data_IF_249023555299
#
_entry.id   IF_249023555299
#
_cell.length_a   1.000
_cell.length_b   1.000
_cell.length_c   1.000
_cell.angle_alpha   90.00
_cell.angle_beta   90.00
_cell.angle_gamma   90.00
#
_symmetry.space_group_name_H-M   'P 1'
#
loop_
_entity.id
_entity.type
_entity.pdbx_description
1 polymer ?
#
# COMPACT_ATOMS: atom_id res chain seq x y z
N UNK A 1 -13.37 -5.29 -6.73
CA UNK A 1 -11.14 -5.21 -7.10
C UNK A 1 -11.23 -4.31 -8.52
N UNK A 2 -10.21 -4.23 -8.61
CA UNK A 2 -10.04 -3.22 -10.11
C UNK A 2 -9.76 -4.09 -11.17
N UNK A 3 -8.81 -3.36 -11.92
CA UNK A 3 -7.97 -3.68 -13.43
C UNK A 3 -6.68 -2.75 -13.51
N UNK A 4 -5.66 -2.89 -14.34
CA UNK A 4 -4.59 -1.89 -14.74
C UNK A 4 -4.90 -2.26 -16.34
N UNK A 5 -4.84 -1.07 -16.98
CA UNK A 5 -4.64 -1.02 -18.51
C UNK A 5 -3.55 -1.59 -18.56
N UNK A 6 -2.81 -2.07 -19.63
CA UNK A 6 -1.62 -2.07 -20.68
C UNK A 6 -0.90 -0.71 -20.56
N UNK A 7 0.31 -0.96 -20.51
CA UNK A 7 1.82 -0.02 -20.61
C UNK A 7 2.11 1.26 -21.70
N UNK A 8 0.74 1.27 -22.43
CA UNK A 8 0.74 1.68 -23.90
C UNK A 8 0.05 3.01 -23.52
N UNK A 9 -1.06 3.11 -22.09
CA UNK A 9 -1.74 4.64 -22.14
C UNK A 9 -2.31 4.86 -21.01
N UNK A 10 -1.95 6.70 -20.93
CA UNK A 10 -2.25 7.10 -19.95
C UNK A 10 -3.95 7.86 -20.17
N UNK A 11 -4.93 6.88 -20.69
CA UNK A 11 -6.07 7.52 -21.21
C UNK A 11 -6.91 7.71 -20.15
N UNK A 12 -7.53 8.02 -19.22
CA UNK A 12 -8.87 7.83 -17.97
C UNK A 12 -10.08 7.18 -19.08
N UNK A 13 -10.42 7.30 -20.32
CA UNK A 13 -11.34 6.64 -21.00
C UNK A 13 -10.56 5.23 -21.57
N UNK A 14 -9.78 4.97 -21.45
CA UNK A 14 -9.34 4.09 -22.40
C UNK A 14 -9.67 2.65 -21.45
N UNK A 15 -9.63 1.42 -22.52
CA UNK A 15 -9.20 0.09 -21.86
C UNK A 15 -8.33 -0.36 -22.56
N UNK A 16 -7.34 -0.47 -22.27
CA UNK A 16 -6.30 -0.90 -23.26
C UNK A 16 -5.93 -2.40 -22.82
N UNK A 17 -5.76 -3.53 -23.78
CA UNK A 17 -5.53 -4.50 -23.06
C UNK A 17 -7.22 -5.45 -22.16
N UNK A 18 -8.11 -5.31 -22.59
CA UNK A 18 -8.78 -5.30 -21.73
C UNK A 18 -9.38 -5.81 -20.30
N UNK A 19 -8.28 -5.21 -19.67
CA UNK A 19 -7.73 -5.52 -18.44
C UNK A 19 -7.23 -7.16 -18.28
N UNK A 20 -7.23 -7.61 -19.27
CA UNK A 20 -6.36 -8.73 -18.93
C UNK A 20 -5.92 -9.55 -17.96
N UNK A 21 -6.16 -10.99 -17.35
CA UNK A 21 -5.58 -11.14 -16.22
C UNK A 21 -5.95 -10.14 -14.84
N UNK A 22 -6.95 -9.54 -14.81
CA UNK A 22 -7.30 -8.80 -13.66
C UNK A 22 -8.26 -9.35 -12.69
N UNK A 23 -8.35 -9.25 -11.78
CA UNK A 23 -9.03 -10.05 -10.60
C UNK A 23 -10.45 -8.99 -11.35
N UNK A 24 -10.76 -7.88 -11.60
CA UNK A 24 -12.20 -7.46 -12.23
C UNK A 24 -12.40 -8.22 -13.36
N UNK A 25 -11.60 -8.67 -14.32
CA UNK A 25 -11.87 -9.74 -15.43
C UNK A 25 -12.14 -11.11 -15.13
N UNK A 26 -12.02 -11.38 -14.04
CA UNK A 26 -12.36 -12.37 -13.66
C UNK A 26 -13.88 -12.78 -12.50
N UNK A 27 -13.73 -11.16 -12.00
CA UNK A 27 -15.21 -11.10 -11.27
C UNK A 27 -16.72 -11.21 -12.27
N UNK A 28 -16.36 -10.43 -13.41
CA UNK A 28 -16.91 -10.50 -14.51
C UNK A 28 -17.06 -10.89 -15.39
N UNK A 29 -16.80 -12.08 -15.57
CA UNK A 29 -16.72 -13.56 -16.22
C UNK A 29 -17.90 -15.01 -15.75
N UNK A 30 -17.87 -14.11 -14.43
CA UNK A 30 -18.75 -14.40 -13.54
C UNK A 30 -20.10 -14.38 -13.43
N UNK A 31 -20.27 -13.15 -13.72
CA UNK A 31 -21.91 -12.36 -13.76
C UNK A 31 -22.45 -13.00 -14.37
N UNK A 32 -23.71 -12.76 -14.01
CA UNK A 32 -25.20 -13.01 -14.24
C UNK A 32 -25.04 -12.26 -15.47
N UNK A 33 -26.15 -12.82 -16.80
CA UNK A 33 -26.47 -11.78 -18.00
C UNK A 33 -27.73 -10.23 -17.02
N UNK A 34 -28.00 -10.69 -15.89
CA UNK A 34 -28.88 -9.24 -15.11
C UNK A 34 -27.95 -8.26 -14.62
N UNK A 35 -26.41 -8.46 -14.78
CA UNK A 35 -25.64 -7.22 -14.79
C UNK A 35 -25.31 -6.42 -15.70
N UNK A 36 -25.30 -4.99 -15.76
CA UNK A 36 -25.19 -4.00 -17.47
C UNK A 36 -24.10 -3.41 -17.31
N UNK A 37 -23.78 -3.03 -16.13
CA UNK A 37 -22.68 -2.01 -15.68
C UNK A 37 -22.00 -2.40 -14.18
N UNK A 38 -20.79 -2.08 -14.37
CA UNK A 38 -19.81 -2.80 -13.58
C UNK A 38 -18.90 -1.42 -13.09
N UNK A 39 -19.54 -0.66 -12.06
CA UNK A 39 -18.46 0.25 -11.36
C UNK A 39 -17.24 -0.29 -10.17
N UNK A 40 -15.80 -0.43 -10.45
CA UNK A 40 -15.10 -0.81 -9.97
C UNK A 40 -14.04 0.35 -9.31
N UNK A 41 -13.22 -0.65 -8.50
CA UNK A 41 -11.97 0.38 -7.80
C UNK A 41 -11.14 -0.18 -6.89
N UNK A 42 -10.60 0.05 -6.05
CA UNK A 42 -9.68 -0.51 -5.19
C UNK A 42 -8.15 -0.60 -5.90
N UNK A 43 -7.81 -0.30 -7.59
CA UNK A 43 -6.56 -0.50 -7.63
C UNK A 43 -5.81 0.79 -8.20
N UNK A 44 -6.69 1.92 -7.66
CA UNK A 44 -6.56 2.78 -7.98
C UNK A 44 -6.69 3.67 -9.52
N UNK A 45 -6.83 2.61 -10.57
CA UNK A 45 -6.58 2.68 -11.75
C UNK A 45 -7.75 3.52 -12.59
N UNK A 46 -7.77 4.64 -13.32
CA UNK A 46 -8.69 4.98 -14.09
C UNK A 46 -8.83 3.91 -15.71
N UNK A 47 -9.94 3.71 -16.02
CA UNK A 47 -9.99 3.01 -16.90
C UNK A 47 -11.90 3.45 -17.43
N UNK A 48 -11.92 3.37 -18.74
CA UNK A 48 -13.54 2.93 -19.24
C UNK A 48 -13.64 2.13 -20.43
N UNK A 49 -14.65 0.85 -19.85
CA UNK A 49 -14.29 -0.43 -20.97
C UNK A 49 -15.82 -0.67 -21.36
N UNK A 50 -16.05 0.33 -22.05
CA UNK A 50 -17.79 0.14 -22.52
C UNK A 50 -17.67 0.25 -24.24
N UNK A 51 -19.07 0.09 -24.82
CA UNK A 51 -19.14 -0.32 -25.58
C UNK A 51 -18.76 1.24 -27.09
N UNK A 52 -18.64 2.80 -26.20
CA UNK A 52 -18.07 3.61 -26.59
C UNK A 52 -16.95 4.21 -26.49
N UNK A 53 -16.01 3.40 -26.44
CA UNK A 53 -14.51 2.93 -25.74
C UNK A 53 -13.26 3.57 -26.84
N UNK A 54 -12.51 4.78 -26.47
CA UNK A 54 -11.72 4.89 -27.69
C UNK A 54 -10.49 4.94 -26.70
N UNK A 55 -9.79 4.05 -27.88
CA UNK A 55 -8.35 3.56 -27.52
C UNK A 55 -7.54 4.54 -28.40
N UNK A 56 -6.73 5.81 -27.44
CA UNK A 56 -5.70 6.25 -27.68
C UNK A 56 -4.42 5.12 -28.39
N UNK A 57 -3.84 5.05 -29.22
CA UNK A 57 -2.49 4.03 -29.28
C UNK A 57 -1.28 4.91 -29.14
N UNK A 58 0.18 4.43 -28.25
CA UNK A 58 1.21 5.43 -28.08
C UNK A 58 2.00 5.20 -29.52
N UNK A 59 1.62 4.91 -30.86
CA UNK A 59 2.15 5.32 -32.09
C UNK A 59 1.36 6.37 -32.95
N UNK A 60 0.95 7.14 -32.63
CA UNK A 60 0.64 8.08 -33.07
C UNK A 60 -1.10 8.19 -33.77
N UNK A 61 -1.88 9.53 -32.99
CA UNK A 61 -3.29 10.01 -33.03
C UNK A 61 -4.19 9.16 -33.47
N UNK A 62 -4.14 7.86 -33.64
CA UNK A 62 -5.39 6.83 -34.29
C UNK A 62 -6.18 6.52 -32.75
N UNK A 63 -7.04 7.79 -32.88
CA UNK A 63 -8.67 7.17 -31.92
C UNK A 63 -9.19 6.36 -32.77
N UNK A 64 -9.48 4.83 -32.36
CA UNK A 64 -10.13 4.20 -32.70
C UNK A 64 -11.31 3.14 -32.00
N UNK A 65 -12.69 4.20 -32.17
CA UNK A 65 -13.17 3.58 -31.46
C UNK A 65 -13.77 2.28 -31.41
N UNK A 66 -13.52 1.41 -30.51
CA UNK A 66 -14.01 0.09 -30.47
C UNK A 66 -15.06 -0.43 -29.34
N UNK A 67 -15.95 -1.23 -29.62
CA UNK A 67 -16.68 -1.81 -28.08
C UNK A 67 -15.56 -2.83 -27.82
N UNK A 68 -15.45 -2.36 -26.71
CA UNK A 68 -14.71 -2.86 -25.37
C UNK A 68 -16.35 -3.04 -24.21
N UNK A 69 -15.41 -3.79 -23.31
CA UNK A 69 -16.55 -4.34 -22.08
C UNK A 69 -15.68 -5.64 -21.76
N UNK A 70 -16.16 -6.17 -20.91
CA UNK A 70 -15.59 -7.48 -20.07
C UNK A 70 -16.63 -8.38 -20.19
N UNK A 71 -16.25 -9.59 -20.83
CA UNK A 71 -17.43 -10.93 -21.23
C UNK A 71 -18.02 -10.67 -19.54
N UNK A 72 -19.26 -11.35 -19.67
CA UNK A 72 -19.81 -12.42 -18.65
C UNK A 72 -20.22 -13.87 -19.22
N UNK A 73 -20.50 -14.23 -17.95
CA UNK A 73 -20.77 -15.71 -17.95
C UNK A 73 -21.27 -16.25 -19.47
N UNK A 74 -22.13 -15.36 -19.79
CA UNK A 74 -22.89 -16.03 -21.81
C UNK A 74 -21.96 -15.11 -22.53
N UNK A 75 -20.86 -14.78 -22.04
CA UNK A 75 -20.43 -14.13 -23.42
C UNK A 75 -20.60 -12.26 -23.73
N UNK A 76 -21.66 -11.56 -23.29
CA UNK A 76 -22.28 -10.56 -23.44
C UNK A 76 -21.30 -9.43 -22.68
N UNK A 77 -20.66 -8.69 -23.43
CA UNK A 77 -19.59 -7.62 -22.85
C UNK A 77 -20.43 -6.42 -21.94
N UNK A 78 -20.01 -6.42 -20.86
CA UNK A 78 -20.01 -5.83 -19.57
C UNK A 78 -19.54 -4.62 -19.74
N UNK A 79 -20.07 -3.49 -19.61
CA UNK A 79 -19.60 -2.06 -19.25
C UNK A 79 -18.54 -2.22 -17.71
N UNK A 80 -17.32 -1.84 -18.31
CA UNK A 80 -16.38 -1.78 -16.49
C UNK A 80 -15.94 -0.54 -16.79
N UNK A 81 -16.39 0.14 -15.42
CA UNK A 81 -15.45 1.35 -15.72
C UNK A 81 -14.45 1.80 -13.88
N UNK A 82 -13.71 2.67 -14.08
CA UNK A 82 -13.15 2.76 -12.67
C UNK A 82 -12.59 4.24 -12.62
N UNK A 83 -12.50 4.95 -11.76
CA UNK A 83 -12.07 6.38 -11.51
C UNK A 83 -10.89 7.02 -10.94
N UNK A 84 -10.28 6.32 -11.10
CA UNK A 84 -8.75 6.38 -10.26
C UNK A 84 -8.78 6.75 -8.59
N UNK A 85 -8.09 7.66 -8.56
CA UNK A 85 -8.27 8.05 -6.90
C UNK A 85 -8.11 9.31 -6.48
N UNK A 86 -8.44 9.83 -4.60
CA UNK A 86 -8.62 10.96 -4.92
C UNK A 86 -9.01 12.06 -5.19
N UNK A 87 -10.62 11.96 -5.77
CA UNK A 87 -11.18 12.93 -6.69
C UNK A 87 -10.82 13.23 -7.64
N UNK A 88 -9.44 13.10 -8.51
CA UNK A 88 -9.00 13.24 -9.51
C UNK A 88 -9.62 13.37 -10.83
N UNK A 89 -10.22 11.55 -10.70
CA UNK A 89 -11.21 11.84 -11.90
C UNK A 89 -12.82 11.64 -11.23
N UNK A 90 -14.15 11.85 -12.31
CA UNK A 90 -15.16 11.65 -11.79
C UNK A 90 -15.80 10.52 -12.93
N UNK A 91 -16.59 9.42 -12.53
CA UNK A 91 -17.25 8.93 -13.68
C UNK A 91 -18.82 9.52 -13.70
N UNK A 92 -18.60 9.97 -15.16
CA UNK A 92 -20.32 10.13 -15.25
C UNK A 92 -20.84 8.99 -16.23
N UNK A 93 -22.43 8.79 -15.90
CA UNK A 93 -23.01 7.72 -16.64
C UNK A 93 -24.61 8.13 -16.93
N UNK A 94 -24.31 7.87 -18.13
CA UNK A 94 -25.42 7.91 -19.26
C UNK A 94 -26.18 6.58 -18.67
N UNK A 95 -27.53 6.01 -18.48
CA UNK A 95 -27.79 4.48 -18.66
C UNK A 95 -29.63 5.30 -19.06
N UNK A 96 -29.43 4.06 -20.33
CA UNK A 96 -31.07 4.10 -20.97
C UNK A 96 -31.65 2.83 -20.33
N UNK A 97 -32.94 2.72 -19.62
CA UNK A 97 -34.02 2.19 -19.30
C UNK A 97 -34.97 1.96 -19.96
N UNK A 98 -35.71 1.01 -20.56
CA UNK A 98 -36.57 0.53 -20.81
C UNK A 98 -37.55 0.13 -20.06
N UNK A 99 -38.85 1.06 -20.18
CA UNK A 99 -39.92 1.06 -19.02
C UNK A 99 -41.24 -0.12 -18.76
N UNK A 100 -40.68 -0.79 -20.09
CA UNK A 100 -41.96 -1.73 -20.69
C UNK A 100 -41.09 -3.29 -20.15
N UNK A 101 -39.61 -3.35 -20.30
CA UNK A 101 -38.90 -4.62 -19.89
C UNK A 101 -38.40 -4.30 -18.30
N UNK A 102 -38.13 -2.96 -17.87
CA UNK A 102 -38.00 -2.26 -17.12
C UNK A 102 -36.33 -2.80 -16.85
N UNK A 103 -35.92 -2.98 -18.40
CA UNK A 103 -34.04 -4.12 -18.62
C UNK A 103 -33.30 -2.09 -19.06
N UNK A 104 -31.80 -2.52 -18.55
CA UNK A 104 -31.44 -1.18 -19.38
C UNK A 104 -31.02 -1.77 -20.53
N UNK A 105 -31.12 -0.22 -22.08
CA UNK A 105 -30.75 -0.94 -23.42
C UNK A 105 -29.51 -0.49 -23.64
N UNK A 106 -29.35 0.82 -22.73
CA UNK A 106 -27.53 1.23 -23.23
C UNK A 106 -26.74 1.91 -22.15
N UNK A 107 -25.91 1.66 -21.71
CA UNK A 107 -24.81 2.58 -20.56
C UNK A 107 -23.66 2.92 -21.21
N UNK A 108 -23.36 4.42 -21.32
CA UNK A 108 -22.32 5.19 -21.72
C UNK A 108 -21.85 6.27 -20.48
N UNK A 109 -20.62 5.57 -19.97
CA UNK A 109 -20.04 6.23 -18.95
C UNK A 109 -18.78 6.55 -19.69
N UNK A 110 -18.75 7.99 -19.16
CA UNK A 110 -17.32 9.27 -19.52
C UNK A 110 -16.17 9.27 -18.17
N UNK A 111 -15.24 9.05 -18.19
CA UNK A 111 -14.75 9.79 -16.84
C UNK A 111 -14.00 11.44 -17.14
N UNK A 112 -14.08 12.01 -16.31
CA UNK A 112 -14.00 13.36 -16.75
C UNK A 112 -12.80 13.21 -15.33
N UNK A 113 -11.77 14.14 -15.58
CA UNK A 113 -11.13 14.55 -15.15
C UNK A 113 -11.10 16.23 -14.46
N UNK A 114 -11.20 15.61 -13.08
CA UNK A 114 -11.19 16.98 -12.28
C UNK A 114 -9.99 17.69 -12.38
N UNK A 115 -9.69 18.35 -12.85
CA UNK A 115 -8.90 19.46 -13.17
C UNK A 115 -8.47 20.48 -12.11
N UNK A 116 -7.94 20.77 -10.72
CA UNK A 116 -8.13 22.20 -10.59
C UNK A 116 -7.28 23.71 -11.36
N UNK A 117 -6.82 23.44 -12.21
CA UNK A 117 -6.31 24.39 -13.09
C UNK A 117 -7.53 25.08 -14.40
N UNK A 118 -8.38 23.86 -14.63
CA UNK A 118 -9.72 24.48 -15.73
C UNK A 118 -10.32 25.39 -14.69
N UNK A 119 -10.72 26.05 -15.84
CA UNK A 119 -11.63 27.53 -14.91
C UNK A 119 -13.03 27.57 -15.07
N UNK A 120 -13.87 26.07 -15.56
CA UNK A 120 -14.89 25.88 -15.60
C UNK A 120 -15.32 24.93 -14.19
N UNK A 121 -14.51 24.95 -13.94
CA UNK A 121 -14.54 23.89 -12.33
C UNK A 121 -14.25 24.63 -11.49
N UNK A 122 -15.42 25.27 -10.72
CA UNK A 122 -15.42 25.91 -9.71
C UNK A 122 -15.86 25.63 -8.40
N UNK A 123 -15.10 25.65 -6.85
CA UNK A 123 -15.28 25.22 -5.83
C UNK A 123 -16.66 25.17 -5.15
N UNK A 124 -17.81 25.05 -4.93
CA UNK A 124 -18.93 25.13 -4.55
C UNK A 124 -18.61 26.15 -3.28
N UNK A 125 -19.07 26.93 -3.18
CA UNK A 125 -19.12 27.88 -1.76
C UNK A 125 -19.71 27.83 -0.80
N UNK A 126 -20.42 27.00 -1.20
CA UNK A 126 -20.91 25.75 0.27
C UNK A 126 -20.53 24.61 0.92
N UNK A 127 -19.82 23.91 -0.22
CA UNK A 127 -19.03 22.62 0.08
C UNK A 127 -17.70 23.37 0.90
N UNK A 128 -16.96 24.54 0.51
CA UNK A 128 -15.97 25.41 0.91
C UNK A 128 -16.18 25.72 2.45
N UNK A 129 -16.91 26.44 2.57
CA UNK A 129 -17.54 26.39 3.87
C UNK A 129 -17.81 25.50 4.68
N UNK A 130 -18.25 24.03 4.33
CA UNK A 130 -18.06 23.17 5.62
C UNK A 130 -16.67 22.73 5.78
N UNK A 131 -15.83 22.54 4.57
CA UNK A 131 -14.40 22.45 4.86
C UNK A 131 -13.40 23.49 5.61
N UNK A 132 -14.39 24.80 5.53
CA UNK A 132 -13.32 25.74 6.11
C UNK A 132 -13.24 24.96 7.69
N UNK A 133 -14.95 25.06 8.14
CA UNK A 133 -15.36 24.44 9.79
C UNK A 133 -14.31 23.79 10.36
N UNK A 134 -14.48 22.29 9.27
CA UNK A 134 -13.82 21.14 10.08
C UNK A 134 -12.43 21.62 10.21
N UNK A 135 -11.60 22.34 8.97
CA UNK A 135 -10.74 22.61 8.75
C UNK A 135 -9.85 23.57 10.17
N UNK A 136 -11.06 24.03 11.09
CA UNK A 136 -10.57 25.43 11.75
C UNK A 136 -10.36 24.17 12.99
N UNK A 137 -11.62 23.50 12.98
CA UNK A 137 -11.39 22.35 14.49
C UNK A 137 -10.03 21.70 14.53
N UNK A 138 -9.65 21.35 13.38
CA UNK A 138 -8.65 19.69 13.19
C UNK A 138 -7.34 20.48 13.17
N UNK A 139 -7.05 21.92 12.65
CA UNK A 139 -5.84 22.72 12.78
C UNK A 139 -5.13 22.11 13.51
N UNK A 140 -5.82 22.99 15.21
CA UNK A 140 -4.80 22.46 16.22
C UNK A 140 -4.07 21.34 16.76
N UNK A 141 -4.64 20.35 15.80
CA UNK A 141 -4.38 18.89 16.82
C UNK A 141 -3.47 18.69 15.14
N UNK A 142 -3.57 18.74 13.79
CA UNK A 142 -2.98 18.34 12.92
C UNK A 142 -1.63 19.19 12.99
N UNK A 143 -1.26 20.51 13.61
CA UNK A 143 -0.19 21.44 13.31
C UNK A 143 0.65 20.94 14.87
N UNK A 144 0.09 20.03 15.48
CA UNK A 144 0.71 19.57 16.30
C UNK A 144 1.53 18.87 16.11
N UNK A 145 3.20 19.35 16.20
CA UNK A 145 4.94 18.97 16.50
C UNK A 145 4.58 17.85 17.54
N UNK A 146 5.32 16.50 16.84
CA UNK A 146 5.27 15.39 17.67
C UNK A 146 6.59 14.60 17.54
N UNK A 147 7.55 15.49 16.54
CA UNK A 147 9.66 14.83 16.56
C UNK A 147 9.72 15.89 16.02
N UNK A 148 11.48 15.38 15.69
CA UNK A 148 11.78 15.85 14.48
C UNK A 148 12.39 14.67 13.66
N UNK A 149 13.06 15.59 12.05
CA UNK A 149 13.88 14.36 11.40
C UNK A 149 14.81 14.99 10.99
N UNK A 150 16.25 14.18 10.32
CA UNK A 150 17.16 15.49 9.85
C UNK A 150 17.13 15.75 8.53
N UNK A 151 16.42 14.56 7.52
CA UNK A 151 16.57 14.79 6.39
C UNK A 151 14.91 14.12 5.77
N UNK A 152 14.92 13.92 4.51
CA UNK A 152 13.46 13.31 3.87
C UNK A 152 13.48 12.05 4.43
N UNK A 153 12.36 11.38 4.65
CA UNK A 153 12.00 9.87 4.64
C UNK A 153 10.83 9.46 3.97
N UNK A 154 11.25 9.26 2.52
CA UNK A 154 10.11 9.27 1.33
C UNK A 154 9.57 7.63 1.98
N UNK A 155 8.32 7.77 1.45
CA UNK A 155 7.27 6.44 1.43
C UNK A 155 7.78 5.60 -0.29
N UNK A 156 9.13 5.19 -1.04
CA UNK A 156 9.78 4.85 -1.72
C UNK A 156 10.66 4.26 -1.36
N UNK A 157 11.08 3.13 -2.66
CA UNK A 157 12.31 2.36 -2.08
C UNK A 157 13.46 3.70 -2.61
N UNK A 158 14.61 3.08 -1.60
CA UNK A 158 15.57 4.64 -2.02
C UNK A 158 16.89 3.64 -2.17
N UNK A 159 16.96 2.28 -2.77
CA UNK A 159 18.07 1.48 -2.50
C UNK A 159 17.31 0.43 -3.73
N UNK A 160 18.39 -0.86 -4.29
CA UNK A 160 18.28 -1.82 -5.36
C UNK A 160 17.45 -2.67 -4.35
N UNK A 161 17.54 -2.64 -2.81
CA UNK A 161 17.06 -4.02 -2.18
C UNK A 161 15.64 -3.43 -1.79
N UNK A 162 15.08 -2.16 -1.94
CA UNK A 162 14.06 -1.41 -2.38
C UNK A 162 13.48 -1.65 -0.04
N UNK A 163 14.13 -1.00 0.32
CA UNK A 163 14.54 -0.34 2.32
C UNK A 163 13.71 0.81 1.73
N UNK A 164 12.70 1.29 2.44
CA UNK A 164 11.68 2.75 2.44
C UNK A 164 12.03 3.35 3.61
N UNK A 165 12.94 4.39 3.35
CA UNK A 165 13.07 5.50 4.94
C UNK A 165 12.13 5.49 5.81
N UNK A 166 10.72 5.79 5.36
CA UNK A 166 9.69 5.86 6.18
C UNK A 166 8.67 4.94 6.94
N UNK A 167 8.73 3.81 5.99
CA UNK A 167 8.62 2.57 6.62
C UNK A 167 9.48 1.79 7.91
N UNK A 168 10.33 2.34 7.49
CA UNK A 168 11.61 1.91 8.93
C UNK A 168 11.09 2.07 9.74
N UNK A 169 11.07 4.02 10.06
CA UNK A 169 10.72 4.41 10.90
C UNK A 169 9.80 4.04 11.65
N UNK A 170 8.29 3.47 10.95
CA UNK A 170 7.08 3.05 11.08
C UNK A 170 7.43 2.33 11.73
N UNK A 171 7.85 0.91 11.22
CA UNK A 171 8.12 -0.36 11.60
C UNK A 171 8.92 0.01 13.50
N UNK A 172 10.23 0.61 13.46
CA UNK A 172 10.89 1.23 14.88
C UNK A 172 9.54 1.41 15.71
N UNK A 173 8.82 2.19 15.12
CA UNK A 173 7.65 2.87 16.57
C UNK A 173 7.01 1.75 16.83
N UNK A 174 6.53 1.22 16.01
CA UNK A 174 5.25 -0.38 16.34
C UNK A 174 5.99 -1.07 17.17
N UNK A 175 7.14 -1.32 16.97
CA UNK A 175 8.24 -2.54 17.89
C UNK A 175 8.86 -1.37 19.15
N UNK A 176 8.94 -0.31 19.38
CA UNK A 176 9.16 0.41 20.43
C UNK A 176 7.97 0.17 21.39
N UNK A 177 6.88 0.51 20.80
CA UNK A 177 5.24 0.37 21.62
C UNK A 177 4.86 -1.14 22.20
N UNK A 178 5.32 -1.92 21.35
CA UNK A 178 5.22 -3.14 21.81
C UNK A 178 6.15 -4.71 22.08
N UNK A 179 7.27 -4.04 22.26
CA UNK A 179 8.23 -4.47 23.30
C UNK A 179 8.44 -4.56 24.81
N UNK A 180 8.15 -3.90 25.10
CA UNK A 180 7.43 -4.27 26.68
C UNK A 180 6.70 -5.10 26.80
N UNK A 181 7.17 -6.19 27.84
CA UNK A 181 6.56 -7.26 28.40
C UNK A 181 5.11 -7.21 28.25
N UNK A 182 4.22 -6.18 29.00
CA UNK A 182 3.00 -6.09 29.31
C UNK A 182 1.94 -5.44 28.25
N UNK A 183 2.70 -5.49 26.95
CA UNK A 183 2.50 -4.69 25.75
C UNK A 183 2.56 -5.44 24.11
N UNK A 184 3.26 -6.89 25.04
CA UNK A 184 3.61 -7.66 23.90
C UNK A 184 5.07 -8.50 23.82
N UNK A 185 5.62 -7.91 24.10
CA UNK A 185 7.08 -8.85 24.41
C UNK A 185 7.50 -8.59 22.75
N UNK A 186 7.17 -7.69 22.02
CA UNK A 186 7.38 -8.10 20.71
C UNK A 186 9.17 -7.97 20.31
N UNK A 187 9.48 -8.71 19.51
CA UNK A 187 11.26 -9.13 18.96
C UNK A 187 11.28 -8.17 17.62
N UNK A 188 9.89 -8.38 17.28
CA UNK A 188 10.09 -7.55 16.01
C UNK A 188 8.80 -6.85 15.24
N UNK A 189 8.62 -5.85 14.34
CA UNK A 189 8.01 -5.39 13.99
C UNK A 189 8.04 -5.46 12.54
N UNK A 190 6.67 -5.56 12.01
CA UNK A 190 6.61 -5.19 10.16
C UNK A 190 5.94 -4.29 9.47
N UNK A 191 6.14 -3.76 8.58
CA UNK A 191 5.53 -2.59 8.17
C UNK A 191 5.21 -3.37 6.27
N UNK A 192 3.95 -3.22 6.18
CA UNK A 192 3.18 -3.42 5.07
C UNK A 192 3.63 -2.33 4.13
N UNK A 193 3.99 -2.55 2.65
CA UNK A 193 4.43 -0.43 2.12
C UNK A 193 3.41 0.06 1.83
N UNK A 194 2.45 -0.82 1.03
CA UNK A 194 1.26 0.25 0.92
C UNK A 194 0.24 1.05 2.06
N UNK A 195 1.16 0.58 3.16
CA UNK A 195 0.22 1.11 5.01
C UNK A 195 0.99 2.59 4.33
N UNK A 196 1.91 2.36 4.31
CA UNK A 196 3.08 3.69 4.32
C UNK A 196 2.67 4.82 2.94
N UNK A 197 1.96 5.87 3.56
CA UNK A 197 1.63 6.81 2.51
C UNK A 197 2.72 7.58 1.93
N UNK A 198 2.31 8.63 0.49
CA UNK A 198 2.91 9.27 0.05
C UNK A 198 2.36 10.51 0.75
N UNK A 199 3.58 11.30 0.94
CA UNK A 199 5.12 11.39 0.49
C UNK A 199 6.10 10.60 1.52
N UNK A 200 5.53 10.13 2.41
CA UNK A 200 6.63 9.60 3.57
C UNK A 200 6.54 10.90 4.96
N UNK A 201 7.42 11.02 4.95
CA UNK A 201 7.73 12.27 6.30
C UNK A 201 9.16 13.34 5.96
N UNK A 202 8.83 14.71 5.34
CA UNK A 202 9.65 15.85 4.69
C UNK A 202 10.49 16.38 5.84
N UNK A 203 11.38 16.84 5.03
CA UNK A 203 12.23 17.78 6.33
C UNK A 203 11.82 19.18 5.54
N UNK A 204 11.43 19.55 4.42
CA UNK A 204 10.79 20.77 3.79
C UNK A 204 9.83 21.20 5.04
N UNK A 205 9.11 22.38 5.88
CA UNK A 205 8.23 22.34 6.04
C UNK A 205 6.93 22.68 5.60
N UNK A 206 5.30 21.92 6.18
CA UNK A 206 4.62 22.28 4.73
C UNK A 206 3.41 23.25 5.30
N UNK A 207 4.10 23.71 6.93
CA UNK A 207 3.29 24.98 7.52
C UNK A 207 4.12 25.95 8.26
N UNK A 208 3.98 26.37 9.45
CA UNK A 208 4.38 27.07 10.31
C UNK A 208 5.60 26.72 11.39
N UNK A 209 4.97 25.18 11.60
CA UNK A 209 6.57 24.28 12.53
C UNK A 209 7.82 24.61 12.49
N UNK A 210 8.21 24.35 11.01
CA UNK A 210 9.68 25.04 10.68
C UNK A 210 10.00 23.76 10.21
N UNK A 211 11.41 23.83 9.29
CA UNK A 211 12.00 22.27 8.38
C UNK A 211 12.19 21.71 9.50
N UNK A 212 12.18 19.86 9.22
CA UNK A 212 12.40 18.97 10.04
C UNK A 212 11.68 18.77 11.37
N UNK A 213 10.57 19.67 11.85
CA UNK A 213 9.49 19.19 12.64
C UNK A 213 8.43 18.32 11.77
N UNK A 214 8.11 17.63 12.46
CA UNK A 214 7.22 16.54 11.92
C UNK A 214 5.65 16.28 12.74
N UNK A 215 4.65 17.25 12.14
CA UNK A 215 3.28 17.69 12.43
C UNK A 215 2.61 16.09 12.86
N UNK A 216 1.54 15.98 13.78
CA UNK A 216 0.46 15.00 13.57
C UNK A 216 -0.01 14.89 12.69
N UNK A 217 -0.46 16.01 12.08
CA UNK A 217 -1.15 15.97 10.63
C UNK A 217 -0.14 15.23 9.36
N UNK A 218 1.00 15.56 9.01
CA UNK A 218 2.15 14.83 8.52
C UNK A 218 2.17 13.63 8.81
N UNK A 219 2.24 12.95 9.93
CA UNK A 219 2.21 11.43 10.59
C UNK A 219 0.97 10.74 10.42
N UNK A 220 -0.01 11.61 10.28
CA UNK A 220 -2.02 11.04 10.13
C UNK A 220 -1.62 11.08 8.53
N UNK A 221 -1.30 11.43 7.56
CA UNK A 221 -0.95 11.39 5.99
C UNK A 221 -0.61 10.50 5.78
N UNK A 222 0.57 10.06 6.30
CA UNK A 222 1.83 9.24 6.27
C UNK A 222 1.20 7.81 6.70
N UNK A 223 0.73 7.68 8.00
CA UNK A 223 -0.61 6.75 8.09
C UNK A 223 -2.18 7.10 8.47
N UNK A 224 -2.64 6.90 7.43
CA UNK A 224 -4.03 7.46 8.33
C UNK A 224 -4.96 6.50 8.30
N UNK A 225 -4.95 4.90 8.35
CA UNK A 225 -5.72 4.28 8.58
C UNK A 225 -6.32 3.84 9.93
N UNK A 226 -5.47 4.25 10.65
CA UNK A 226 -6.33 4.00 12.11
C UNK A 226 -6.01 2.63 12.60
N UNK A 227 -5.22 1.83 12.66
CA UNK A 227 -5.26 0.59 12.62
C UNK A 227 -4.33 0.67 14.06
N UNK A 228 -4.99 -0.77 14.08
CA UNK A 228 -4.27 -0.80 15.90
C UNK A 228 -3.51 -2.42 15.72
N UNK A 229 -2.37 -2.11 16.56
CA UNK A 229 -1.11 -3.09 16.19
C UNK A 229 -1.85 -4.34 17.14
N UNK A 230 -1.30 -5.54 16.25
CA UNK A 230 -1.32 -6.83 16.87
C UNK A 230 0.10 -7.42 17.43
N UNK A 231 0.37 -7.85 18.37
CA UNK A 231 1.17 -9.11 18.51
C UNK A 231 1.11 -9.99 18.42
N UNK A 232 1.40 -11.52 17.95
CA UNK A 232 1.54 -12.61 17.60
C UNK A 232 2.95 -13.40 18.28
N UNK A 233 2.39 -14.57 18.09
CA UNK A 233 3.60 -15.74 17.94
C UNK A 233 3.47 -16.21 16.97
N UNK A 234 5.08 -16.14 15.93
CA UNK A 234 5.10 -17.12 15.01
C UNK A 234 6.57 -17.91 15.15
N UNK A 235 5.82 -19.13 14.42
CA UNK A 235 7.45 -19.67 14.37
C UNK A 235 8.33 -19.42 13.54
N UNK A 236 9.89 -19.62 13.69
CA UNK A 236 10.81 -19.61 12.31
C UNK A 236 9.85 -19.51 11.58
N UNK A 237 9.84 -20.42 11.31
CA UNK A 237 9.28 -21.37 9.56
C UNK A 237 8.40 -20.35 9.05
N UNK A 238 6.68 -20.06 9.91
CA UNK A 238 5.99 -18.90 9.49
C UNK A 238 6.85 -17.42 9.26
N UNK A 239 7.47 -17.07 10.21
CA UNK A 239 8.56 -16.17 9.40
C UNK A 239 9.13 -16.20 8.02
N UNK A 240 9.84 -17.28 7.57
CA UNK A 240 10.54 -17.35 6.77
C UNK A 240 9.09 -17.34 5.66
N UNK A 241 8.24 -18.11 5.70
CA UNK A 241 6.90 -18.16 4.83
C UNK A 241 6.22 -16.64 4.74
N UNK A 242 6.28 -15.79 5.95
CA UNK A 242 5.78 -14.93 5.34
C UNK A 242 6.69 -14.02 4.71
N UNK A 243 7.63 -13.78 4.97
CA UNK A 243 9.04 -13.27 4.40
C UNK A 243 9.03 -13.75 2.33
N UNK A 244 8.46 -15.22 2.11
CA UNK A 244 8.43 -15.62 0.75
C UNK A 244 7.06 -15.35 0.05
N UNK A 245 6.16 -14.56 1.04
CA UNK A 245 4.32 -14.28 0.21
C UNK A 245 4.89 -13.03 0.02
N UNK A 246 5.88 -12.57 -0.26
CA UNK A 246 6.38 -10.84 -0.25
C UNK A 246 6.25 -10.98 -1.97
N UNK A 247 6.27 -12.25 -2.50
CA UNK A 247 7.08 -12.03 -4.35
C UNK A 247 5.81 -12.75 -4.80
N UNK A 248 5.64 -11.82 -6.48
CA UNK A 248 4.87 -12.13 -7.20
C UNK A 248 4.86 -13.54 -7.35
N UNK A 249 3.44 -14.83 -7.72
CA UNK A 249 3.09 -15.62 -7.73
C UNK A 249 3.52 -16.74 -6.60
N UNK A 250 4.41 -16.26 -5.43
CA UNK A 250 5.06 -17.47 -4.53
C UNK A 250 3.30 -17.07 -3.21
N UNK A 251 3.46 -18.59 -2.88
CA UNK A 251 2.73 -18.99 -1.77
C UNK A 251 1.07 -18.41 -1.85
N UNK A 252 0.65 -18.25 -3.00
CA UNK A 252 -0.76 -17.80 -3.18
C UNK A 252 -0.87 -15.94 -3.27
N UNK A 253 0.58 -15.35 -3.50
CA UNK A 253 0.28 -14.15 -3.86
C UNK A 253 -0.06 -13.70 -5.17
N UNK A 254 -0.71 -13.03 -5.58
CA UNK A 254 -0.93 -12.42 -6.92
C UNK A 254 0.30 -12.90 -7.74
N UNK A 255 -0.24 -12.78 -9.76
CA UNK A 255 0.70 -14.06 -10.24
C UNK A 255 1.78 -12.25 -10.64
N UNK A 256 1.53 -11.41 -10.79
CA UNK A 256 2.21 -9.54 -10.54
C UNK A 256 2.43 -8.76 -10.01
N UNK A 257 1.86 -8.97 -8.34
CA UNK A 257 2.63 -8.32 -7.25
C UNK A 257 3.38 -9.10 -6.29
N UNK A 258 4.74 -7.87 -6.23
CA UNK A 258 5.61 -8.50 -5.26
C UNK A 258 5.18 -7.15 -4.06
N UNK A 259 5.05 -7.68 -2.94
CA UNK A 259 4.92 -6.24 -2.13
C UNK A 259 5.65 -6.96 -1.07
N UNK A 260 7.01 -6.26 -0.46
CA UNK A 260 8.09 -6.56 0.13
C UNK A 260 7.80 -5.89 1.30
N UNK A 261 8.43 -6.84 2.42
CA UNK A 261 7.98 -6.76 3.54
C UNK A 261 9.12 -5.67 4.38
N UNK A 262 9.09 -4.56 5.17
CA UNK A 262 9.64 -3.56 5.97
C UNK A 262 9.71 -3.65 7.02
N UNK A 263 11.03 -4.24 7.41
CA UNK A 263 11.40 -4.91 9.37
C UNK A 263 11.60 -3.83 10.13
N UNK A 264 11.09 -3.63 11.44
CA UNK A 264 11.78 -3.02 12.39
C UNK A 264 13.52 -3.18 12.73
N UNK A 265 13.76 -2.35 13.60
CA UNK A 265 15.32 -2.22 13.80
C UNK A 265 15.90 -3.92 14.48
N UNK A 266 16.47 -4.18 14.31
CA UNK A 266 17.51 -5.66 14.69
C UNK A 266 16.70 -6.57 13.89
N UNK A 267 16.12 -6.37 12.79
CA UNK A 267 15.62 -7.46 11.63
C UNK A 267 16.44 -7.65 10.41
N UNK A 268 16.98 -8.16 10.12
CA UNK A 268 17.61 -8.24 8.85
C UNK A 268 17.29 -9.29 7.83
N UNK A 269 17.01 -9.17 6.32
CA UNK A 269 16.88 -10.40 5.82
C UNK A 269 17.51 -9.59 4.45
N UNK A 270 18.12 -11.25 3.57
CA UNK A 270 18.75 -11.07 1.90
C UNK A 270 17.29 -11.74 1.01
N UNK A 271 17.40 -11.06 0.07
CA UNK A 271 16.35 -11.64 -0.89
C UNK A 271 17.14 -11.70 -2.26
N UNK A 272 16.53 -12.70 -3.31
CA UNK A 272 17.19 -12.67 -4.37
C UNK A 272 16.29 -12.96 -5.45
N UNK A 273 15.51 -12.53 -6.27
CA UNK A 273 14.36 -12.60 -6.96
C UNK A 273 14.75 -13.46 -8.49
N UNK A 274 15.87 -13.93 -8.22
CA UNK A 274 16.41 -14.72 -9.59
C UNK A 274 16.30 -16.64 -8.91
N UNK A 275 15.94 -16.53 -7.58
CA UNK A 275 15.54 -17.88 -7.65
C UNK A 275 13.93 -18.75 -7.61
N UNK A 276 13.58 -19.73 -7.71
CA UNK A 276 12.05 -20.07 -7.23
C UNK A 276 11.65 -19.99 -6.60
N UNK A 277 10.39 -19.98 -6.10
CA UNK A 277 9.86 -19.46 -4.81
C UNK A 277 10.35 -20.20 -3.98
N UNK A 278 9.83 -19.75 -2.54
CA UNK A 278 10.50 -20.49 -0.93
C UNK A 278 12.32 -20.61 -0.59
N UNK A 279 12.37 -20.77 -2.14
CA UNK A 279 14.23 -20.08 -2.00
C UNK A 279 14.86 -18.48 -1.73
N UNK A 280 13.98 -18.06 -2.49
CA UNK A 280 14.48 -16.06 -2.23
C UNK A 280 14.79 -15.74 -0.85
N UNK A 281 14.05 -15.97 -0.26
CA UNK A 281 14.53 -15.34 1.48
C UNK A 281 15.89 -16.59 2.09
N UNK A 282 17.34 -15.34 2.42
CA UNK A 282 18.52 -15.44 3.17
C UNK A 282 19.08 -14.99 3.65
N UNK A 283 19.71 -15.44 4.88
CA UNK A 283 20.50 -14.86 5.77
C UNK A 283 19.24 -13.70 6.39
N UNK A 284 18.70 -14.40 7.28
CA UNK A 284 17.91 -13.93 8.29
C UNK A 284 18.23 -13.72 9.29
N UNK A 285 18.29 -12.78 10.02
CA UNK A 285 19.51 -12.51 11.35
C UNK A 285 18.10 -11.42 12.27
N UNK A 286 18.28 -12.00 13.33
CA UNK A 286 17.79 -10.64 14.66
C UNK A 286 18.53 -10.65 15.39
N UNK A 287 18.97 -9.81 15.92
CA UNK A 287 19.70 -8.70 17.02
C UNK A 287 18.45 -8.25 18.20
N UNK A 288 19.09 -9.07 19.60
CA UNK A 288 18.20 -9.28 20.51
C UNK A 288 19.32 -8.84 21.42
N UNK A 289 19.13 -7.61 22.29
CA UNK A 289 19.81 -7.40 23.22
C UNK A 289 21.09 -7.33 23.04
N UNK A 290 22.12 -7.33 21.97
CA UNK A 290 22.87 -6.87 21.16
C UNK A 290 24.12 -8.71 20.92
N UNK A 291 23.14 -9.47 20.73
CA UNK A 291 23.04 -10.80 20.57
C UNK A 291 22.56 -11.24 19.29
N UNK A 292 22.91 -11.84 18.07
CA UNK A 292 22.94 -11.86 16.64
C UNK A 292 22.31 -13.40 16.98
N UNK A 293 21.24 -13.58 16.35
CA UNK A 293 20.53 -14.95 15.98
C UNK A 293 20.55 -15.25 14.83
N UNK A 294 20.63 -16.25 14.06
CA UNK A 294 20.40 -16.71 12.97
C UNK A 294 19.25 -16.99 12.18
N UNK A 295 18.38 -16.91 12.01
CA UNK A 295 17.18 -17.36 11.61
C UNK A 295 16.97 -18.39 10.47
N UNK A 296 17.36 -17.88 9.53
CA UNK A 296 17.64 -18.74 8.47
C UNK A 296 18.98 -18.25 7.54
N UNK A 297 19.35 -19.53 7.51
CA UNK A 297 21.14 -19.58 6.56
C UNK A 297 21.19 -18.72 5.43
N UNK A 298 22.05 -18.67 4.69
CA UNK A 298 23.06 -18.30 3.08
C UNK A 298 22.58 -19.40 2.41
N UNK A 299 21.53 -20.79 2.47
CA UNK A 299 21.55 -20.86 1.75
C UNK A 299 19.79 -21.17 1.94
N UNK A 300 19.32 -20.41 2.40
CA UNK A 300 17.70 -20.44 2.67
C UNK A 300 17.02 -21.60 3.59
N UNK A 301 17.88 -21.92 4.36
CA UNK A 301 17.33 -23.22 5.42
C UNK A 301 16.82 -22.35 6.26
N UNK A 302 15.60 -22.93 7.24
CA UNK A 302 15.61 -22.01 8.70
C UNK A 302 16.60 -23.11 9.65
N UNK A 303 16.69 -23.02 10.44
CA UNK A 303 17.96 -23.01 11.22
C UNK A 303 17.32 -24.07 12.69
N UNK A 304 16.08 -23.51 13.12
CA UNK A 304 14.99 -24.01 14.18
C UNK A 304 13.68 -23.88 13.95
N UNK A 305 13.07 -24.67 13.07
CA UNK A 305 11.74 -23.99 12.43
C UNK A 305 10.48 -24.32 13.62
N UNK A 306 10.84 -24.93 14.59
CA UNK A 306 9.59 -25.12 15.59
C UNK A 306 10.10 -23.42 16.82
N UNK A 307 11.40 -22.69 16.84
CA UNK A 307 11.32 -21.61 17.45
C UNK A 307 10.42 -20.43 17.10
N UNK A 308 10.19 -20.33 18.24
CA UNK A 308 8.81 -18.74 18.21
C UNK A 308 9.52 -17.40 18.65
N UNK A 309 9.08 -16.50 17.77
CA UNK A 309 8.97 -15.11 17.75
C UNK A 309 7.65 -14.44 18.45
N UNK A 310 8.06 -13.31 19.28
CA UNK A 310 6.72 -12.23 19.05
C UNK A 310 6.95 -11.46 18.00
N UNK A 311 6.06 -11.09 17.45
CA UNK A 311 6.05 -9.77 16.24
C UNK A 311 5.26 -9.62 16.15
N UNK A 312 5.17 -8.32 15.91
CA UNK A 312 3.85 -7.11 15.60
C UNK A 312 3.99 -6.60 14.36
N UNK A 313 2.48 -6.83 13.78
CA UNK A 313 1.92 -6.53 12.56
C UNK A 313 0.91 -4.94 13.39
N UNK A 314 0.63 -4.56 11.77
CA UNK A 314 -0.71 -3.79 12.25
C UNK A 314 -2.13 -4.85 11.86
N UNK A 315 -3.33 -4.53 12.22
CA UNK A 315 -4.30 -5.45 12.57
C UNK A 315 -4.80 -5.97 10.66
N UNK A 316 -4.67 -4.86 9.75
CA UNK A 316 -4.94 -5.18 8.43
C UNK A 316 -3.55 -6.53 8.12
N UNK A 317 -2.67 -6.22 8.51
CA UNK A 317 -1.50 -7.85 8.03
C UNK A 317 -1.90 -9.11 9.02
N UNK A 318 -2.59 -8.66 10.37
CA UNK A 318 -2.36 -9.93 11.01
C UNK A 318 -3.78 -10.52 10.73
N UNK A 319 -4.54 -10.40 9.88
CA UNK A 319 -5.93 -10.90 9.25
C UNK A 319 -5.26 -11.68 7.99
N UNK A 320 -4.07 -11.02 7.83
CA UNK A 320 -3.92 -11.94 5.72
C UNK A 320 -3.43 -10.53 5.46
N UNK A 321 -3.87 -9.53 5.53
CA UNK A 321 -4.04 -8.38 4.34
C UNK A 321 -2.58 -8.41 3.28
N UNK A 322 -2.70 -7.77 2.50
CA UNK A 322 -1.86 -8.19 0.94
C UNK A 322 -1.50 -9.57 0.39
N UNK A 323 -2.14 -10.58 1.04
CA UNK A 323 -2.03 -11.60 1.03
C UNK A 323 -1.34 -12.73 1.19
N UNK A 324 -1.15 -11.70 2.68
CA UNK A 324 0.02 -12.16 3.64
C UNK A 324 -0.59 -13.46 4.50
N UNK A 325 -1.01 -14.75 4.29
CA UNK A 325 -1.67 -15.51 4.92
C UNK A 325 -1.52 -16.45 5.58
N UNK A 326 0.30 -16.48 6.01
CA UNK A 326 0.97 -16.87 6.81
C UNK A 326 0.86 -16.30 8.12
N UNK A 327 0.41 -15.22 8.25
CA UNK A 327 -0.01 -14.56 9.80
C UNK A 327 -1.26 -14.96 10.55
N UNK A 328 -1.86 -15.85 9.47
CA UNK A 328 -3.09 -16.24 10.01
C UNK A 328 -2.71 -17.82 11.03
N UNK A 329 -1.41 -18.39 10.91
CA UNK A 329 -0.71 -19.09 11.52
C UNK A 329 -0.38 -18.70 13.13
N UNK A 330 -0.12 -17.39 13.42
CA UNK A 330 -0.17 -16.47 14.53
C UNK A 330 -0.75 -17.02 15.97
N UNK A 331 0.18 -17.45 16.51
CA UNK A 331 -0.99 -17.35 17.87
C UNK A 331 -0.68 -16.32 19.29
N UNK A 332 -1.56 -16.76 20.19
CA UNK A 332 -1.70 -15.68 21.29
C UNK A 332 -1.68 -14.29 21.00
N UNK A 333 -2.51 -13.31 20.02
CA UNK A 333 -2.72 -12.48 19.46
C UNK A 333 -3.32 -11.48 20.65
N UNK A 334 -2.26 -10.63 20.71
CA UNK A 334 -2.55 -9.74 21.53
C UNK A 334 -2.48 -8.16 20.98
N UNK A 335 -3.91 -7.14 20.95
CA UNK A 335 -4.08 -5.98 20.42
C UNK A 335 -3.51 -4.68 21.38
N UNK A 336 -2.80 -3.89 20.71
CA UNK A 336 -2.23 -3.00 20.95
C UNK A 336 -2.47 -1.43 21.26
N UNK A 337 -2.14 -0.26 21.24
CA UNK A 337 -2.34 0.93 20.96
C UNK A 337 -2.71 0.93 19.13
N UNK A 338 -3.33 2.26 18.70
CA UNK A 338 -3.32 2.64 17.46
C UNK A 338 -1.81 2.50 17.25
N UNK A 339 -1.18 1.99 15.57
CA UNK A 339 -0.07 2.36 15.25
C UNK A 339 -0.29 4.29 15.15
N UNK A 340 -0.37 4.87 15.12
CA UNK A 340 -0.94 6.82 14.86
C UNK A 340 0.21 6.80 16.07
N UNK A 341 -0.50 6.55 17.38
CA UNK A 341 -0.30 6.57 18.62
C UNK A 341 1.57 6.27 19.07
N UNK A 342 1.98 4.98 18.55
CA UNK A 342 2.65 4.46 18.85
C UNK A 342 3.74 5.21 17.87
N UNK A 343 3.63 5.81 17.20
CA UNK A 343 4.87 6.38 16.17
C UNK A 343 4.58 8.06 16.68
N UNK A 344 3.88 8.43 16.87
CA UNK A 344 3.63 10.01 18.48
C UNK A 344 4.30 9.72 19.15
N UNK A 345 4.52 8.61 19.99
CA UNK A 345 4.93 8.20 20.88
C UNK A 345 6.37 7.54 20.86
N UNK A 346 6.94 7.54 19.58
CA UNK A 346 8.45 7.19 19.19
C UNK A 346 8.76 8.68 19.13
N UNK A 347 8.38 9.35 18.48
CA UNK A 347 9.03 10.57 17.84
C UNK A 347 8.92 11.45 18.66
N UNK A 348 8.05 11.87 20.06
CA UNK A 348 8.29 12.27 20.64
C UNK A 348 9.68 12.11 21.61
N UNK A 349 10.59 11.25 21.44
CA UNK A 349 11.97 11.04 21.63
C UNK A 349 13.14 11.94 20.74
N UNK A 350 12.78 12.62 19.82
CA UNK A 350 12.96 13.21 18.81
C UNK A 350 12.85 14.39 19.10
N UNK A 351 12.02 15.36 19.67
CA UNK A 351 11.47 16.05 19.71
C UNK A 351 12.78 17.15 20.80
N UNK A 352 12.67 18.34 20.50
CA UNK A 352 13.58 19.33 21.45
C UNK A 352 13.29 19.52 22.55
N UNK A 353 14.46 18.98 23.70
CA UNK A 353 15.75 19.17 23.36
C UNK A 353 16.70 17.95 22.81
N UNK A 354 16.16 16.99 22.88
CA UNK A 354 16.63 15.67 22.08
C UNK A 354 16.94 15.91 20.86
N UNK A 355 18.04 15.43 20.36
CA UNK A 355 18.61 14.92 18.54
C UNK A 355 17.41 14.61 17.86
N UNK A 356 17.17 15.41 16.26
CA UNK A 356 16.17 14.78 15.72
C UNK A 356 16.48 12.98 15.04
N UNK A 357 15.44 12.56 14.75
CA UNK A 357 15.08 11.02 14.51
C UNK A 357 16.42 11.22 13.06
N UNK A 358 17.61 10.48 13.18
CA UNK A 358 18.72 10.64 12.05
C UNK A 358 18.19 9.13 11.62
N UNK A 359 17.97 8.75 10.28
CA UNK A 359 17.94 7.56 9.72
C UNK A 359 19.22 6.78 9.29
N UNK A 360 20.45 7.52 9.35
CA UNK A 360 21.58 7.51 9.45
C UNK A 360 22.09 6.74 10.91
N UNK A 361 21.63 6.94 11.71
CA UNK A 361 22.36 6.41 13.32
C UNK A 361 22.51 5.09 12.97
N UNK A 362 23.80 4.39 13.06
CA UNK A 362 24.01 3.20 13.24
C UNK A 362 23.55 1.93 14.50
N UNK A 363 23.22 2.97 15.51
CA UNK A 363 22.10 2.28 16.15
C UNK A 363 20.78 1.63 15.67
N UNK A 364 20.06 2.25 14.24
CA UNK A 364 19.27 1.81 13.46
C UNK A 364 19.11 0.36 13.13
N UNK A 365 20.68 0.06 12.81
CA UNK A 365 20.91 -1.49 11.87
C UNK A 365 20.70 -1.38 10.73
N UNK A 366 20.68 -0.39 10.05
CA UNK A 366 20.30 -0.07 7.92
C UNK A 366 21.83 -0.48 7.06
N UNK A 367 21.34 -0.79 6.23
CA UNK A 367 20.23 -1.42 5.31
C UNK A 367 19.60 -2.76 6.47
N UNK A 368 18.05 -2.70 6.25
CA UNK A 368 17.66 -3.59 6.97
C UNK A 368 17.23 -4.89 5.82
N UNK A 369 16.67 -4.49 4.93
CA UNK A 369 17.07 -5.79 3.14
C UNK A 369 18.19 -5.79 2.86
N UNK A 370 18.70 -6.76 2.22
CA UNK A 370 19.62 -6.83 1.24
C UNK A 370 18.91 -7.24 -0.42
N UNK A 371 19.51 -7.66 -1.27
CA UNK A 371 19.37 -8.37 -2.45
C UNK A 371 21.05 -8.19 -3.22
N UNK A 372 20.72 -9.88 -3.65
CA UNK A 372 22.14 -10.66 -4.01
C UNK A 372 21.46 -10.89 -6.07
N UNK A 373 20.26 -11.00 -6.01
CA UNK A 373 20.13 -11.05 -7.44
C UNK A 373 18.48 -10.92 -7.70
N UNK A 374 18.05 -11.20 -8.94
CA UNK A 374 16.68 -11.12 -9.21
C UNK A 374 16.50 -9.14 -10.14
N UNK A 375 15.31 -9.21 -10.14
CA UNK A 375 14.55 -7.84 -10.68
C UNK A 375 15.11 -6.28 -9.46
N UNK A 376 14.88 -5.55 -10.49
CA UNK A 376 14.43 -4.31 -9.57
C UNK A 376 13.88 -4.04 -8.64
N UNK A 377 13.41 -3.29 -7.80
CA UNK A 377 12.27 -3.21 -7.04
C UNK A 377 11.35 -2.86 -7.59
N UNK A 378 9.94 -3.98 -7.49
CA UNK A 378 8.64 -4.04 -7.87
C UNK A 378 8.22 -2.32 -8.42
N UNK A 379 8.55 -1.43 -9.62
CA UNK A 379 7.73 -0.57 -9.84
C UNK A 379 6.04 -0.72 -10.46
N UNK A 380 5.78 -1.10 -9.26
CA UNK A 380 4.21 -1.70 -9.90
C UNK A 380 3.30 -1.47 -8.22
N UNK A 381 2.49 -0.83 -8.14
CA UNK A 381 1.38 -0.48 -7.59
C UNK A 381 1.31 -0.59 -5.86
N UNK A 382 2.34 -0.05 -5.34
CA UNK A 382 2.41 0.12 -4.03
C UNK A 382 2.56 1.42 -4.12
N UNK A 383 3.17 2.33 -5.37
CA UNK A 383 3.02 3.65 -4.67
C UNK A 383 1.48 4.11 -5.02
N UNK A 384 0.59 4.09 -3.73
CA UNK A 384 -0.88 4.77 -3.74
C UNK A 384 -0.25 6.12 -3.08
N UNK A 385 -0.24 7.04 -4.31
CA UNK A 385 0.08 8.41 -4.31
C UNK A 385 -0.49 9.30 -3.33
#
# INVERSE_FOLDING_TARGET
QGGFQGPGLSDINGCDGNLAGSDIAQVVSRLDNAVDLVVSGHTHAAYNCSANTVDVTNSGTTITPRNAGLPNIIGRLVPVTSASAFGRVLTDIDVTIDPRSRDITAVAPTNRLVDRTNPAVQPSAEVAAIMNGYNALVSPIAGRVIGAITTDLPNSATDAACNMPAGDLIADAQLAATAPADFGGAQIAFMNRGGVRSPGFTYASSGTEGNGNVTYGEAFTAQPFGNSLVTMTLTAQDLKNVLEQQFAGCRGQGAATTRLMLPSAGFRYTWDGALACDARIRNVTLTTNGQVETVVDAAGAVLNPTRTYRVTVNNFMATGGDGYTAFLNGTNPLGGAQDIDALVAYLAAYNAPSAPYNPADAALGKPRINRVGGTSCPGGANVNP
#
